data_IF_222540733933
#
_entry.id   IF_222540733933
#
_cell.length_a   1.000
_cell.length_b   1.000
_cell.length_c   1.000
_cell.angle_alpha   90.00
_cell.angle_beta   90.00
_cell.angle_gamma   90.00
#
_symmetry.space_group_name_H-M   'P 1'
#
loop_
_entity.id
_entity.type
_entity.pdbx_description
1 polymer ?
#
# COMPACT_ATOMS: atom_id res chain seq x y z
N UNK A 1 2.39 -4.12 6.77
CA UNK A 1 2.93 -2.12 6.59
C UNK A 1 4.24 -2.44 7.74
N UNK A 2 5.17 -1.60 6.82
CA UNK A 2 6.31 -1.85 7.42
C UNK A 2 6.64 0.24 7.77
N UNK A 3 7.84 -0.12 8.77
CA UNK A 3 8.67 0.86 9.17
C UNK A 3 7.36 2.26 10.28
N UNK A 4 7.48 3.22 9.82
CA UNK A 4 6.70 4.50 10.45
C UNK A 4 5.27 4.36 10.13
N UNK A 5 5.14 3.78 8.91
CA UNK A 5 3.65 3.49 8.37
C UNK A 5 3.14 2.66 9.42
N UNK A 6 4.13 1.42 9.58
CA UNK A 6 3.60 0.80 10.90
C UNK A 6 3.43 1.07 12.22
N UNK A 7 4.28 1.72 12.49
CA UNK A 7 3.76 2.96 13.94
C UNK A 7 2.66 4.03 14.26
N UNK A 8 2.38 4.67 12.69
CA UNK A 8 1.47 5.11 12.87
C UNK A 8 -0.02 4.63 12.67
N UNK A 9 0.24 3.42 12.00
CA UNK A 9 -0.90 3.10 11.44
C UNK A 9 -1.47 1.67 11.92
N UNK A 10 -0.21 1.12 12.20
CA UNK A 10 -0.53 -0.44 13.03
C UNK A 10 -0.01 -1.40 11.92
N UNK A 11 0.09 -2.49 12.02
CA UNK A 11 1.00 -3.87 11.02
C UNK A 11 0.35 -4.03 10.08
N UNK A 12 -1.21 -3.83 10.77
CA UNK A 12 -2.07 -4.51 9.04
C UNK A 12 -3.11 -3.12 9.21
N UNK A 13 -3.45 -2.90 7.57
CA UNK A 13 -4.66 -1.84 7.77
C UNK A 13 -5.96 -2.58 6.68
N UNK A 14 -7.16 -2.83 6.85
CA UNK A 14 -8.22 -2.74 5.93
C UNK A 14 -8.32 -1.70 5.15
N UNK A 15 -8.22 -2.20 4.05
CA UNK A 15 -8.75 -1.12 2.57
C UNK A 15 -9.92 -1.32 1.58
N UNK A 16 -10.57 -0.55 1.25
CA UNK A 16 -11.48 -0.55 0.40
C UNK A 16 -10.88 -0.65 -1.02
N UNK A 17 -11.19 -1.73 -1.97
CA UNK A 17 -10.71 -1.58 -3.30
C UNK A 17 -11.64 -2.43 -3.49
N UNK A 18 -11.85 -2.25 -5.16
CA UNK A 18 -12.36 -3.23 -6.35
C UNK A 18 -12.19 -4.57 -6.34
N UNK A 19 -13.36 -5.26 -7.02
CA UNK A 19 -12.93 -6.66 -7.59
C UNK A 19 -11.62 -6.61 -8.40
N UNK A 20 -11.36 -5.54 -9.46
CA UNK A 20 -10.04 -5.34 -9.90
C UNK A 20 -9.40 -3.83 -9.56
N UNK A 21 -8.12 -3.80 -9.52
CA UNK A 21 -7.39 -2.85 -8.59
C UNK A 21 -6.08 -2.61 -9.34
N UNK A 22 -5.59 -1.27 -9.36
CA UNK A 22 -4.37 -1.18 -9.91
C UNK A 22 -3.58 -1.02 -8.06
N UNK A 23 -2.18 -0.83 -8.35
CA UNK A 23 -1.15 -0.45 -7.04
C UNK A 23 -1.55 0.91 -6.81
N UNK A 24 -1.44 1.48 -7.62
CA UNK A 24 -2.34 3.22 -6.75
C UNK A 24 -3.35 3.21 -6.26
N UNK A 25 -4.52 2.18 -6.57
CA UNK A 25 -6.16 2.32 -5.67
C UNK A 25 -5.10 2.03 -4.51
N UNK A 26 -4.89 0.72 -3.99
CA UNK A 26 -4.31 1.13 -2.76
C UNK A 26 -3.56 1.81 -2.36
N UNK A 27 -2.83 2.68 -2.55
CA UNK A 27 -2.47 4.04 -2.15
C UNK A 27 -3.80 4.66 -1.88
N UNK A 28 -4.27 5.41 -2.80
CA UNK A 28 -5.53 6.15 -2.45
C UNK A 28 -6.41 5.69 -1.17
N UNK A 29 -6.87 4.39 -1.37
CA UNK A 29 -7.88 4.12 -0.19
C UNK A 29 -7.08 4.01 1.44
N UNK A 30 -5.80 4.36 1.60
CA UNK A 30 -4.74 4.98 2.68
C UNK A 30 -4.98 5.98 2.78
N UNK A 31 -4.90 6.70 1.48
CA UNK A 31 -4.80 8.35 1.74
C UNK A 31 -6.22 8.78 2.22
N UNK A 32 -6.98 8.29 2.05
CA UNK A 32 -8.52 8.78 1.98
C UNK A 32 -8.80 8.06 3.57
N UNK A 33 -8.29 7.47 4.42
CA UNK A 33 -8.10 6.93 5.67
C UNK A 33 -7.10 7.75 6.35
N UNK A 34 -6.01 8.50 6.25
CA UNK A 34 -4.85 8.89 6.28
C UNK A 34 -4.54 10.14 5.47
N UNK A 35 -5.16 10.97 5.62
CA UNK A 35 -4.52 12.24 4.58
C UNK A 35 -3.51 13.04 5.31
N UNK A 36 -3.14 13.22 6.24
CA UNK A 36 -2.02 13.29 7.03
C UNK A 36 -0.53 12.83 6.82
N UNK A 37 -0.77 11.29 5.95
CA UNK A 37 0.23 10.29 5.83
C UNK A 37 0.82 10.89 4.06
N UNK A 38 -0.58 11.43 3.62
CA UNK A 38 -0.25 11.40 1.99
C UNK A 38 1.42 11.21 1.48
N UNK A 39 1.96 12.26 1.81
CA UNK A 39 3.58 12.52 1.07
C UNK A 39 4.66 11.23 1.47
N UNK A 40 4.57 10.17 2.38
CA UNK A 40 4.94 9.56 2.55
C UNK A 40 4.49 7.86 1.67
N UNK A 41 3.21 7.91 1.87
CA UNK A 41 2.23 6.61 1.17
C UNK A 41 2.73 7.18 -0.35
N UNK A 42 2.98 8.16 -1.29
CA UNK A 42 2.65 8.43 -2.14
C UNK A 42 4.69 8.12 -2.76
N UNK A 43 5.38 8.09 -2.10
CA UNK A 43 6.54 7.91 -1.83
C UNK A 43 7.10 6.25 -1.67
N UNK A 44 5.97 5.34 -1.20
CA UNK A 44 6.18 4.09 -0.69
C UNK A 44 6.05 3.18 -2.05
N UNK A 45 6.55 2.28 -2.22
CA UNK A 45 6.34 1.26 -3.08
C UNK A 45 4.86 0.37 -2.77
N UNK A 46 4.47 -0.11 -3.51
CA UNK A 46 3.90 -1.32 -3.27
C UNK A 46 3.96 -2.38 -4.17
N UNK A 47 3.61 -3.77 -2.97
CA UNK A 47 3.96 -5.12 -3.21
C UNK A 47 2.75 -5.91 -2.91
N UNK A 48 2.52 -6.90 -4.10
CA UNK A 48 1.42 -8.03 -4.22
C UNK A 48 2.26 -8.82 -4.28
N UNK A 49 1.84 -10.00 -3.35
CA UNK A 49 2.87 -11.35 -3.21
C UNK A 49 3.78 -11.38 -3.62
N UNK A 50 4.17 -10.96 -2.28
CA UNK A 50 5.81 -10.07 -2.23
C UNK A 50 7.06 -9.80 -3.44
N UNK A 51 6.47 -9.53 -4.85
CA UNK A 51 6.90 -8.86 -5.89
C UNK A 51 6.12 -7.51 -6.08
N UNK A 52 7.48 -6.61 -6.62
CA UNK A 52 6.97 -5.06 -6.56
C UNK A 52 5.86 -4.73 -7.36
N UNK A 53 4.74 -4.37 -7.61
CA UNK A 53 3.48 -4.01 -8.39
C UNK A 53 3.89 -2.78 -9.28
N UNK A 54 4.00 -3.17 -10.68
CA UNK A 54 4.16 -1.92 -11.35
C UNK A 54 2.37 -1.90 -11.79
N UNK A 55 2.25 -0.90 -12.99
CA UNK A 55 0.53 -0.93 -13.71
C UNK A 55 -0.10 -1.36 -14.12
N UNK A 56 0.38 -2.65 -13.72
CA UNK A 56 -0.92 -3.44 -14.24
C UNK A 56 -2.09 -3.78 -13.20
N UNK A 57 -2.98 -4.69 -13.81
CA UNK A 57 -4.23 -4.81 -13.25
C UNK A 57 -4.60 -5.58 -12.55
N UNK A 58 -4.69 -5.66 -11.16
CA UNK A 58 -4.72 -7.27 -10.52
C UNK A 58 -6.27 -7.58 -9.90
N UNK A 59 -6.46 -8.62 -9.90
CA UNK A 59 -7.61 -9.39 -9.49
C UNK A 59 -7.55 -9.81 -8.04
N UNK A 60 -8.78 -9.33 -7.06
CA UNK A 60 -8.82 -9.15 -5.71
C UNK A 60 -8.91 -10.93 -5.09
N UNK A 61 -9.45 -11.68 -6.44
CA UNK A 61 -9.49 -13.02 -5.58
C UNK A 61 -8.12 -14.03 -5.88
N UNK A 62 -7.89 -13.25 -6.61
CA UNK A 62 -5.78 -13.31 -6.82
C UNK A 62 -4.78 -13.20 -6.65
N UNK A 63 -4.73 -12.58 -5.20
CA UNK A 63 -4.20 -11.94 -4.29
C UNK A 63 -4.34 -11.90 -3.07
N UNK A 64 -3.06 -12.67 -2.03
CA UNK A 64 -3.03 -13.54 -1.09
C UNK A 64 -2.44 -12.42 0.14
N UNK A 65 -1.70 -11.44 -0.65
CA UNK A 65 -0.68 -10.09 0.62
C UNK A 65 -0.56 -9.07 0.25
N UNK A 66 -1.05 -7.96 0.27
CA UNK A 66 -0.35 -6.56 -0.26
C UNK A 66 0.46 -5.48 0.76
N UNK A 67 1.34 -5.37 0.64
CA UNK A 67 2.58 -4.65 1.46
C UNK A 67 2.72 -3.30 0.80
N UNK A 68 2.47 -2.04 1.69
CA UNK A 68 2.86 -0.78 1.69
C UNK A 68 4.07 -0.31 1.71
N UNK A 69 5.32 -0.47 1.27
CA UNK A 69 6.38 -0.55 1.72
C UNK A 69 6.90 1.01 1.46
N UNK A 70 7.48 1.95 2.77
CA UNK A 70 7.63 3.23 2.79
C UNK A 70 9.26 3.32 2.32
N UNK A 71 9.71 4.50 1.92
CA UNK A 71 10.92 5.08 1.33
C UNK A 71 11.99 4.54 2.66
N UNK A 72 13.06 4.00 2.37
CA UNK A 72 14.03 3.06 3.74
C UNK A 72 14.62 4.45 4.06
N UNK A 73 14.78 5.03 5.70
CA UNK A 73 15.69 5.65 5.49
C UNK A 73 16.86 5.85 6.06
N UNK A 74 16.94 4.63 5.17
CA UNK A 74 18.69 4.56 5.17
C UNK A 74 20.03 5.30 4.86
N UNK A 75 20.45 5.71 5.37
CA UNK A 75 21.74 6.62 5.29
C UNK A 75 22.77 5.49 4.65
#
# INVERSE_FOLDING_TARGET
>A
MFSILAEEIGPTLEVDLNDSFYSRDVKESIIKKYPDLKNIIDQSLVAIDEEYADESLFSLNSVDEIALIPPVSGG
#
